data_IF_902648966247
#
_entry.id   IF_902648966247
#
_cell.length_a   1.000
_cell.length_b   1.000
_cell.length_c   1.000
_cell.angle_alpha   90.00
_cell.angle_beta   90.00
_cell.angle_gamma   90.00
#
_symmetry.space_group_name_H-M   'P 1'
#
loop_
_entity.id
_entity.type
_entity.pdbx_description
1 polymer ?
#
# COMPACT_ATOMS: atom_id res chain seq x y z
N UNK A 1 17.00 18.80 -8.71
CA UNK A 1 16.57 19.16 -9.99
C UNK A 1 15.83 17.76 -10.99
N UNK A 2 15.07 17.29 -11.16
CA UNK A 2 14.70 16.15 -12.23
C UNK A 2 13.97 17.09 -13.34
N UNK A 3 14.98 17.26 -14.36
CA UNK A 3 13.83 17.35 -15.72
C UNK A 3 13.96 16.06 -16.56
N UNK A 4 13.73 15.18 -15.96
CA UNK A 4 13.23 14.25 -16.68
C UNK A 4 12.18 12.92 -16.05
N UNK A 5 11.16 12.65 -17.03
CA UNK A 5 10.00 11.78 -16.09
C UNK A 5 11.13 10.81 -15.96
N UNK A 6 10.28 9.93 -14.52
CA UNK A 6 10.65 8.99 -14.16
C UNK A 6 9.08 7.99 -13.51
N UNK A 7 9.36 6.84 -13.10
CA UNK A 7 9.02 6.19 -13.00
C UNK A 7 8.69 5.87 -11.63
N UNK A 8 7.99 5.13 -10.53
CA UNK A 8 7.06 5.01 -8.68
C UNK A 8 7.26 3.55 -9.15
N UNK A 9 7.95 2.62 -8.34
CA UNK A 9 7.82 1.56 -7.82
C UNK A 9 7.45 1.87 -6.37
N UNK A 10 7.07 1.32 -5.67
CA UNK A 10 5.96 1.01 -4.06
C UNK A 10 5.71 -0.14 -3.66
N UNK A 11 5.87 -0.18 -2.48
CA UNK A 11 5.32 -1.51 -1.99
C UNK A 11 4.42 -0.62 -0.50
N UNK A 12 3.70 -1.44 -0.23
CA UNK A 12 2.96 -0.85 0.75
C UNK A 12 3.07 0.60 1.29
N UNK A 13 3.09 1.45 2.36
CA UNK A 13 3.30 2.61 2.78
C UNK A 13 4.34 3.41 1.48
N UNK A 14 5.10 2.76 0.75
CA UNK A 14 5.83 3.02 -0.08
C UNK A 14 4.83 3.68 -1.34
N UNK A 15 4.43 2.06 -1.75
CA UNK A 15 3.13 2.65 -2.75
C UNK A 15 2.08 3.94 -2.63
N UNK A 16 1.70 4.19 -1.27
CA UNK A 16 0.64 5.13 -0.58
C UNK A 16 1.82 6.97 -0.63
N UNK A 17 2.92 6.73 -0.31
CA UNK A 17 4.04 8.15 -0.83
C UNK A 17 3.67 8.17 -2.37
N UNK A 18 3.72 6.62 -3.03
CA UNK A 18 4.16 6.94 -4.38
C UNK A 18 2.63 8.00 -4.89
N UNK A 19 1.29 7.08 -4.57
CA UNK A 19 0.13 7.99 -4.69
C UNK A 19 0.12 9.55 -4.33
N UNK A 20 0.74 9.65 -2.83
CA UNK A 20 0.56 10.62 -2.83
C UNK A 20 1.49 12.53 -3.58
N UNK A 21 2.41 11.44 -3.99
CA UNK A 21 3.35 12.20 -5.35
C UNK A 21 2.93 12.24 -6.78
N UNK A 22 2.03 11.54 -6.94
CA UNK A 22 1.27 11.52 -8.58
C UNK A 22 0.16 12.36 -8.04
N UNK A 23 -0.30 12.52 -6.80
CA UNK A 23 -1.54 13.16 -6.75
C UNK A 23 -1.16 15.05 -6.55
N UNK A 24 0.15 14.86 -6.28
CA UNK A 24 0.13 16.54 -5.93
C UNK A 24 0.35 17.04 -7.37
N UNK A 25 0.69 16.11 -8.23
CA UNK A 25 1.06 16.47 -8.89
C UNK A 25 2.00 17.96 -9.48
N UNK A 26 3.53 17.77 -8.46
CA UNK A 26 4.50 18.45 -8.67
C UNK A 26 5.79 17.88 -9.45
N UNK A 27 5.21 16.36 -9.70
CA UNK A 27 6.39 15.34 -10.04
C UNK A 27 6.11 15.27 -11.19
N UNK A 28 7.22 15.03 -12.44
CA UNK A 28 7.17 14.69 -13.53
C UNK A 28 7.05 13.01 -13.51
N UNK A 29 6.19 12.51 -13.00
CA UNK A 29 5.83 10.99 -12.78
C UNK A 29 5.00 10.80 -14.43
N UNK A 30 5.75 9.29 -14.97
CA UNK A 30 5.61 8.68 -16.23
C UNK A 30 4.56 7.67 -15.83
N UNK A 31 4.78 7.13 -14.63
CA UNK A 31 3.65 6.06 -14.42
C UNK A 31 4.25 5.62 -13.32
N UNK A 32 3.27 4.78 -12.23
CA UNK A 32 3.13 4.00 -10.94
C UNK A 32 3.51 2.31 -10.86
N UNK A 33 3.93 1.89 -10.20
CA UNK A 33 4.02 0.65 -10.22
C UNK A 33 3.56 0.27 -8.75
N UNK A 34 2.58 -0.54 -7.91
CA UNK A 34 2.69 -0.78 -6.48
C UNK A 34 2.28 -2.41 -6.33
N UNK A 35 3.11 -2.45 -4.89
CA UNK A 35 3.37 -3.73 -4.62
C UNK A 35 2.24 -3.75 -3.45
N UNK A 36 0.81 -4.06 -3.31
CA UNK A 36 -0.34 -3.80 -2.25
C UNK A 36 0.30 -2.27 -1.40
N UNK A 37 0.11 -1.50 -2.53
CA UNK A 37 0.32 -0.21 -2.58
C UNK A 37 -0.92 0.15 -1.43
N UNK A 38 -0.98 0.85 -0.25
CA UNK A 38 -2.47 1.04 0.66
C UNK A 38 -2.87 2.01 1.19
N UNK A 39 -3.69 2.83 0.02
CA UNK A 39 -3.71 4.61 0.48
C UNK A 39 -5.33 4.22 0.94
N UNK A 40 -5.72 4.01 2.35
CA UNK A 40 -7.24 3.78 2.79
C UNK A 40 -7.73 5.28 2.34
N UNK A 41 -7.72 6.39 2.31
CA UNK A 41 -8.11 7.59 1.90
C UNK A 41 -8.99 7.36 0.27
N UNK A 42 -8.61 6.16 -0.59
CA UNK A 42 -9.22 6.19 -1.34
C UNK A 42 -10.52 5.54 -1.02
N UNK A 43 -10.71 4.28 -0.27
CA UNK A 43 -11.86 3.53 0.36
C UNK A 43 -13.25 4.95 0.45
N UNK A 44 -14.44 4.76 -0.31
CA UNK A 44 -15.84 5.15 -0.05
C UNK A 44 -16.29 4.76 1.58
N UNK A 45 -16.16 5.88 2.35
CA UNK A 45 -16.97 5.34 3.67
C UNK A 45 -18.21 4.55 3.52
N UNK A 46 -19.32 5.04 2.69
CA UNK A 46 -20.53 4.40 2.26
C UNK A 46 -20.18 2.93 1.89
N UNK A 47 -19.30 3.01 1.08
CA UNK A 47 -19.35 1.48 0.59
C UNK A 47 -18.61 0.70 1.47
N UNK A 48 -17.47 1.06 1.99
CA UNK A 48 -16.42 0.31 2.74
C UNK A 48 -16.37 0.29 4.61
N UNK A 49 -17.54 0.73 5.10
CA UNK A 49 -17.78 0.79 6.37
C UNK A 49 -17.06 -0.19 7.13
N UNK A 50 -17.61 -1.22 6.89
CA UNK A 50 -17.44 -2.85 7.34
C UNK A 50 -15.44 -2.79 7.51
N UNK A 51 -15.10 -2.30 6.15
CA UNK A 51 -13.44 -2.48 5.85
C UNK A 51 -12.83 -2.04 7.14
N UNK A 52 -13.65 -0.55 6.65
CA UNK A 52 -12.79 0.44 7.96
C UNK A 52 -13.13 0.22 9.18
N UNK A 53 -13.93 -0.17 9.90
CA UNK A 53 -14.03 0.05 10.85
C UNK A 53 -13.36 -1.11 11.57
N UNK A 54 -13.09 -2.01 11.07
CA UNK A 54 -12.02 -3.40 10.95
C UNK A 54 -10.69 -2.79 11.34
N UNK A 55 -10.34 -2.24 10.38
CA UNK A 55 -8.89 -1.43 10.38
C UNK A 55 -8.77 -0.60 11.21
N UNK A 56 -9.51 0.67 11.89
CA UNK A 56 -9.64 1.50 12.76
C UNK A 56 -9.97 0.34 14.61
N UNK A 57 -10.48 -0.85 14.06
CA UNK A 57 -10.28 -1.37 15.35
C UNK A 57 -9.13 -2.22 15.72
N UNK A 58 -8.51 -2.88 14.93
CA UNK A 58 -7.09 -3.26 14.73
C UNK A 58 -5.66 -2.06 15.16
N UNK A 59 -6.32 -0.66 14.44
CA UNK A 59 -4.88 0.21 14.46
C UNK A 59 -5.17 1.25 16.23
N UNK A 60 -6.50 0.88 16.67
CA UNK A 60 -6.81 1.65 18.14
C UNK A 60 -6.03 0.44 19.37
N UNK A 61 -6.26 -0.70 18.66
CA UNK A 61 -5.74 -2.02 19.32
C UNK A 61 -4.12 -1.67 19.11
N UNK A 62 -3.39 -1.47 18.26
CA UNK A 62 -2.19 -1.58 18.45
C UNK A 62 -2.05 -0.23 18.82
N UNK A 63 -2.62 0.98 18.69
CA UNK A 63 -2.13 2.27 19.30
C UNK A 63 -2.13 1.80 21.30
N UNK A 64 -3.11 1.51 21.60
CA UNK A 64 -3.07 0.91 22.85
C UNK A 64 -2.13 0.06 23.60
N UNK A 65 -1.71 -1.45 22.89
CA UNK A 65 -0.46 -1.87 23.40
C UNK A 65 0.70 -1.42 23.23
N UNK A 66 0.84 -0.60 21.94
CA UNK A 66 2.15 0.64 21.92
C UNK A 66 2.27 1.43 23.24
N UNK A 67 1.32 2.08 23.38
CA UNK A 67 1.22 3.08 25.09
C UNK A 67 1.24 2.43 25.79
N UNK A 68 0.84 0.91 25.98
CA UNK A 68 0.97 0.29 27.20
C UNK A 68 2.56 -0.38 27.60
N UNK A 69 3.41 -0.78 26.10
CA UNK A 69 4.83 -1.17 26.27
C UNK A 69 5.07 -2.35 26.31
N UNK A 70 3.89 -3.26 25.20
CA UNK A 70 3.87 -4.06 25.63
C UNK A 70 4.60 -4.70 24.18
N UNK A 71 5.71 -5.83 24.64
CA UNK A 71 6.81 -6.01 24.28
C UNK A 71 6.56 -6.32 22.78
N UNK A 72 5.55 -7.23 22.18
CA UNK A 72 4.97 -7.86 21.11
C UNK A 72 3.79 -7.03 20.77
N UNK A 73 3.73 -5.86 20.65
CA UNK A 73 2.71 -4.95 19.77
C UNK A 73 2.57 -4.75 18.26
N UNK A 74 4.07 -5.01 17.77
CA UNK A 74 4.00 -5.06 16.56
C UNK A 74 3.67 -6.17 15.89
N UNK A 75 3.52 -7.37 16.45
CA UNK A 75 2.47 -8.05 16.13
C UNK A 75 0.99 -7.95 15.52
N UNK A 76 0.11 -7.20 16.20
CA UNK A 76 -0.84 -6.97 15.73
C UNK A 76 -0.56 -6.11 13.89
N UNK A 77 0.31 -5.34 13.94
CA UNK A 77 0.23 -5.24 12.82
C UNK A 77 0.60 -6.20 11.56
N UNK A 78 1.57 -6.78 12.19
CA UNK A 78 2.57 -7.68 10.76
C UNK A 78 1.10 -8.70 10.66
N UNK A 79 0.72 -9.70 11.40
CA UNK A 79 -0.23 -10.50 11.52
C UNK A 79 -1.68 -9.81 10.98
N UNK A 80 -2.23 -8.74 10.87
CA UNK A 80 -2.84 -7.99 10.20
C UNK A 80 -2.54 -8.17 8.52
N UNK A 81 -1.60 -7.98 8.01
CA UNK A 81 -1.12 -7.76 6.48
C UNK A 81 -1.16 -9.29 6.50
N UNK A 82 -0.03 -10.19 7.17
CA UNK A 82 0.14 -11.60 7.14
C UNK A 82 -0.17 -12.32 7.32
N UNK A 83 -1.24 -12.20 7.92
CA UNK A 83 -2.31 -13.53 8.43
C UNK A 83 -1.67 -14.06 10.03
N UNK A 84 -2.39 -14.46 10.76
CA UNK A 84 -1.90 -15.23 11.95
C UNK A 84 -0.49 -15.82 11.97
N UNK A 85 0.41 -15.62 13.05
CA UNK A 85 1.43 -15.95 13.23
C UNK A 85 2.99 -15.56 11.82
N UNK A 86 2.35 -14.35 11.59
CA UNK A 86 3.15 -14.35 10.43
C UNK A 86 4.65 -13.32 11.16
N UNK A 87 4.23 -12.62 12.32
CA UNK A 87 5.15 -11.80 13.53
C UNK A 87 6.37 -13.33 13.44
N UNK A 88 5.61 -14.25 14.31
CA UNK A 88 6.49 -15.29 15.11
C UNK A 88 7.31 -16.00 14.12
N UNK A 89 6.83 -16.46 12.77
CA UNK A 89 7.43 -17.14 11.74
C UNK A 89 8.79 -16.05 11.16
N UNK A 90 9.36 -14.68 11.49
CA UNK A 90 10.11 -14.14 11.23
C UNK A 90 11.28 -14.68 12.21
N UNK A 91 12.49 -14.68 11.46
CA UNK A 91 13.72 -14.63 12.35
C UNK A 91 14.23 -13.70 13.68
N UNK A 92 14.31 -13.73 14.54
CA UNK A 92 14.21 -12.97 15.76
C UNK A 92 15.15 -11.49 15.42
N UNK A 93 16.14 -11.46 15.02
CA UNK A 93 16.52 -10.13 14.36
C UNK A 93 15.46 -9.32 13.65
N UNK A 94 14.75 -10.03 12.95
CA UNK A 94 13.52 -9.08 12.16
C UNK A 94 12.67 -8.70 13.68
N UNK A 95 11.98 -9.52 14.22
CA UNK A 95 11.10 -9.14 15.73
C UNK A 95 11.08 -8.66 16.58
N UNK A 96 12.73 -8.54 16.75
CA UNK A 96 13.40 -7.09 17.55
C UNK A 96 13.31 -6.11 16.84
N UNK A 97 13.72 -5.47 15.77
CA UNK A 97 13.80 -4.81 14.91
C UNK A 97 11.60 -4.38 14.72
N UNK A 98 11.25 -5.24 14.57
CA UNK A 98 9.82 -4.31 13.92
C UNK A 98 9.05 -4.27 16.10
N UNK A 99 9.90 -4.63 17.10
CA UNK A 99 9.21 -4.42 18.00
C UNK A 99 10.11 -2.74 18.73
N UNK A 100 11.16 -3.14 18.20
CA UNK A 100 11.91 -1.45 18.97
C UNK A 100 11.52 -0.35 17.94
N UNK A 101 10.77 -0.69 16.65
CA UNK A 101 10.24 0.36 15.92
C UNK A 101 8.76 0.54 15.88
N UNK A 102 7.68 -0.45 16.69
CA UNK A 102 6.42 -0.63 16.83
C UNK A 102 5.97 1.18 17.24
N UNK A 103 6.53 2.04 17.86
CA UNK A 103 6.42 3.33 18.37
C UNK A 103 6.20 4.04 16.52
N UNK A 104 7.25 4.09 15.73
CA UNK A 104 7.59 4.72 14.65
C UNK A 104 6.44 4.31 13.70
N UNK A 105 6.30 2.88 13.60
CA UNK A 105 5.25 2.09 12.51
C UNK A 105 3.79 3.15 13.01
N UNK A 106 3.30 3.12 14.28
CA UNK A 106 2.11 4.13 15.20
C UNK A 106 1.75 5.49 14.18
N UNK A 107 2.80 5.85 14.04
CA UNK A 107 2.65 6.97 13.47
C UNK A 107 1.74 7.12 12.19
N UNK A 108 1.81 6.04 11.38
CA UNK A 108 1.25 5.29 10.05
C UNK A 108 0.02 5.25 10.50
N UNK A 109 -0.50 4.99 11.31
CA UNK A 109 -1.84 4.64 11.67
C UNK A 109 -2.58 6.01 12.65
N UNK A 110 -2.08 6.76 12.90
CA UNK A 110 -2.70 7.92 13.89
C UNK A 110 -3.67 9.06 13.15
N UNK A 111 -3.88 8.75 11.69
CA UNK A 111 -4.73 9.70 10.95
C UNK A 111 -5.65 8.69 10.51
N UNK A 112 -6.11 7.71 10.64
CA UNK A 112 -6.65 7.15 10.38
C UNK A 112 -7.39 6.22 12.12
N UNK A 113 -6.72 6.47 13.02
CA UNK A 113 -7.21 6.89 14.32
C UNK A 113 -8.12 7.48 14.41
N UNK A 114 -7.58 8.60 14.35
CA UNK A 114 -8.31 10.19 14.58
C UNK A 114 -9.19 10.48 13.85
N UNK A 115 -9.60 9.76 12.90
CA UNK A 115 -10.53 9.72 11.92
C UNK A 115 -10.48 11.66 11.20
N UNK A 116 -8.69 11.90 10.90
CA UNK A 116 -8.46 12.84 10.18
C UNK A 116 -7.83 12.36 9.13
N UNK A 117 -8.18 11.53 8.16
CA UNK A 117 -7.55 11.55 6.95
C UNK A 117 -6.99 12.29 6.29
N UNK A 118 -6.10 12.64 5.52
CA UNK A 118 -5.66 13.63 4.40
C UNK A 118 -7.48 13.47 3.21
N UNK A 119 -8.16 14.74 3.59
CA UNK A 119 -9.12 14.80 2.56
C UNK A 119 -8.92 14.89 1.32
N UNK A 120 -9.38 13.54 0.46
CA UNK A 120 -8.54 13.28 -0.68
C UNK A 120 -9.86 14.05 -1.44
N UNK A 121 -9.56 14.64 -2.12
CA UNK A 121 -10.95 15.25 -3.08
C UNK A 121 -11.09 14.01 -4.28
N UNK A 122 -11.84 12.83 -4.08
CA UNK A 122 -12.20 12.20 -5.54
C UNK A 122 -12.33 12.97 -6.93
N UNK A 123 -13.08 13.88 -6.71
CA UNK A 123 -12.98 14.71 -8.13
C UNK A 123 -12.06 15.34 -8.86
N UNK A 124 -11.01 15.50 -7.72
CA UNK A 124 -9.84 16.40 -8.43
C UNK A 124 -8.88 14.94 -9.09
N UNK A 125 -8.59 14.02 -8.36
CA UNK A 125 -8.53 12.44 -8.56
C UNK A 125 -8.51 12.30 -10.18
N UNK A 126 -10.14 12.36 -10.66
CA UNK A 126 -10.42 11.91 -11.92
C UNK A 126 -9.93 12.41 -12.88
N UNK A 127 -9.56 14.02 -12.86
CA UNK A 127 -9.39 14.98 -13.92
C UNK A 127 -8.26 14.56 -14.08
N UNK A 128 -6.93 14.88 -13.76
CA UNK A 128 -5.51 14.90 -13.69
C UNK A 128 -4.60 13.62 -14.27
N UNK A 129 -5.50 12.44 -13.75
CA UNK A 129 -4.64 11.23 -13.55
C UNK A 129 -5.08 9.87 -14.36
N UNK A 130 -6.39 10.12 -14.44
CA UNK A 130 -7.43 8.92 -15.78
C UNK A 130 -6.38 8.44 -16.85
N UNK A 131 -5.66 9.08 -17.17
CA UNK A 131 -4.60 8.32 -18.18
C UNK A 131 -3.23 8.31 -17.79
N UNK A 132 -2.98 8.36 -16.75
CA UNK A 132 -1.07 7.57 -16.58
C UNK A 132 -1.16 6.86 -16.35
N UNK A 133 -0.16 5.65 -16.71
CA UNK A 133 -0.19 4.29 -16.76
C UNK A 133 -0.28 3.86 -15.29
N UNK A 134 -0.96 2.80 -14.80
CA UNK A 134 -0.48 2.65 -13.38
C UNK A 134 -0.83 0.70 -13.55
N UNK A 135 0.12 0.29 -12.47
CA UNK A 135 0.39 -1.40 -12.14
C UNK A 135 0.11 -1.73 -10.85
N UNK A 136 -1.09 -1.94 -10.53
CA UNK A 136 -1.35 -2.38 -9.11
C UNK A 136 -1.30 -4.11 -9.22
N UNK A 137 -0.17 -4.88 -8.16
CA UNK A 137 0.51 -6.17 -7.88
C UNK A 137 0.07 -6.73 -6.37
N UNK A 138 -1.13 -7.44 -6.62
CA UNK A 138 -1.54 -7.99 -5.11
C UNK A 138 -1.05 -9.40 -5.31
N UNK A 139 -0.83 -9.41 -3.77
CA UNK A 139 -0.53 -11.13 -3.05
C UNK A 139 -2.23 -11.89 -3.28
N UNK A 140 -2.32 -13.03 -3.99
CA UNK A 140 -3.37 -13.86 -3.73
C UNK A 140 -3.76 -14.20 -2.06
N UNK A 141 -2.82 -13.80 -1.17
CA UNK A 141 -3.45 -13.87 0.06
C UNK A 141 -3.60 -12.75 0.62
N UNK A 142 -3.67 -11.43 -0.29
CA UNK A 142 -4.04 -10.32 0.76
C UNK A 142 -4.76 -9.58 1.18
N UNK A 143 -4.77 -9.23 2.62
CA UNK A 143 -5.88 -9.22 3.40
C UNK A 143 -6.98 -8.36 2.86
N UNK A 144 -8.31 -8.04 3.35
CA UNK A 144 -9.47 -7.29 2.69
C UNK A 144 -9.00 -6.00 2.64
N UNK A 145 -8.23 -5.43 3.93
CA UNK A 145 -8.17 -3.63 3.61
C UNK A 145 -7.47 -3.54 2.00
N UNK A 146 -6.33 -4.44 2.03
CA UNK A 146 -5.47 -3.89 0.73
C UNK A 146 -6.44 -4.47 -0.84
N UNK A 147 -7.26 -5.60 -0.73
CA UNK A 147 -8.37 -5.91 -2.08
C UNK A 147 -9.31 -4.85 -1.86
N UNK A 148 -9.64 -4.26 -0.97
CA UNK A 148 -10.65 -3.16 -0.96
C UNK A 148 -9.62 -1.86 -1.93
N UNK A 149 -8.87 -1.40 -1.20
CA UNK A 149 -8.13 -0.32 -1.73
C UNK A 149 -7.65 -0.65 -3.08
N UNK A 150 -7.16 -2.03 -3.47
CA UNK A 150 -6.90 -2.80 -4.82
C UNK A 150 -8.47 -2.40 -6.12
N UNK A 151 -8.96 -2.86 -5.67
CA UNK A 151 -10.69 -2.89 -6.65
C UNK A 151 -11.05 -1.40 -6.81
N UNK A 152 -10.49 -0.16 -5.82
CA UNK A 152 -10.91 0.91 -5.70
C UNK A 152 -9.92 1.79 -6.64
N UNK A 153 -8.34 1.29 -6.54
CA UNK A 153 -7.54 1.81 -7.42
C UNK A 153 -8.14 1.66 -8.64
N UNK A 154 -8.46 0.35 -8.89
CA UNK A 154 -9.33 0.18 -10.66
C UNK A 154 -10.50 0.86 -10.79
N UNK A 155 -11.01 1.21 -10.17
CA UNK A 155 -12.16 1.90 -10.80
C UNK A 155 -11.61 3.44 -11.00
N UNK A 156 -10.60 4.07 -10.64
CA UNK A 156 -10.00 5.52 -10.65
C UNK A 156 -9.19 5.42 -11.84
N UNK A 157 -8.42 4.52 -12.10
CA UNK A 157 -7.35 4.84 -13.39
C UNK A 157 -7.98 3.85 -14.49
N UNK A 158 -8.15 5.02 -15.88
CA UNK A 158 -8.78 3.79 -16.86
C UNK A 158 -7.41 3.28 -17.43
N UNK A 159 -5.99 3.49 -17.58
CA UNK A 159 -5.00 2.74 -18.03
C UNK A 159 -4.17 1.94 -16.97
N UNK A 160 -4.91 1.25 -16.07
CA UNK A 160 -4.38 0.25 -15.19
C UNK A 160 -4.46 -1.13 -15.63
N UNK A 161 -2.83 -1.75 -15.30
CA UNK A 161 -2.74 -3.30 -15.43
C UNK A 161 -3.28 -3.87 -14.10
N UNK A 162 -3.58 -4.76 -13.94
CA UNK A 162 -3.98 -5.32 -12.46
C UNK A 162 -2.97 -7.23 -12.64
N UNK A 163 -2.17 -7.41 -11.87
CA UNK A 163 -1.69 -8.41 -11.32
C UNK A 163 -1.61 -8.60 -10.42
N UNK A 164 -1.86 -10.29 -10.09
CA UNK A 164 -2.27 -11.20 -8.88
C UNK A 164 -1.10 -11.84 -9.01
N UNK A 165 -0.22 -12.17 -7.60
CA UNK A 165 0.89 -13.08 -7.70
C UNK A 165 0.69 -14.52 -6.88
N UNK A 166 0.17 -15.10 -7.43
CA UNK A 166 -0.04 -16.44 -6.76
C UNK A 166 0.57 -17.00 -5.33
N UNK A 167 0.13 -17.73 -4.49
CA UNK A 167 0.53 -18.20 -3.00
C UNK A 167 0.74 -17.03 -2.17
N UNK A 168 1.55 -15.52 -2.55
CA UNK A 168 2.13 -14.20 -1.99
C UNK A 168 0.82 -13.89 -1.34
N UNK A 169 1.63 -13.13 -0.22
CA UNK A 169 0.49 -12.23 0.53
C UNK A 169 1.68 -11.16 0.81
N UNK A 170 1.35 -10.02 1.60
CA UNK A 170 1.49 -8.84 1.92
C UNK A 170 3.18 -8.85 1.70
N UNK A 171 3.95 -9.47 2.20
CA UNK A 171 6.01 -9.20 2.40
C UNK A 171 5.67 -10.29 0.69
N UNK A 172 4.88 -10.26 -0.42
CA UNK A 172 5.51 -10.42 -1.54
C UNK A 172 6.70 -9.90 -2.40
N UNK A 173 7.18 -8.32 -1.97
CA UNK A 173 8.57 -8.60 -2.29
C UNK A 173 9.59 -9.02 -1.70
N UNK A 174 9.46 -10.03 -0.86
CA UNK A 174 10.23 -10.78 0.27
C UNK A 174 10.22 -12.38 -0.32
N UNK A 175 9.00 -12.60 -0.10
CA UNK A 175 8.93 -14.21 -0.77
C UNK A 175 8.68 -14.52 -2.00
N UNK A 176 8.72 -13.21 -2.53
CA UNK A 176 8.22 -13.50 -4.53
C UNK A 176 9.39 -12.75 -5.47
N UNK A 177 10.14 -12.38 -4.79
CA UNK A 177 11.22 -11.05 -5.35
C UNK A 177 10.89 -11.40 -7.14
N UNK A 178 11.19 -12.57 -7.31
CA UNK A 178 11.29 -12.53 -8.80
C UNK A 178 10.16 -12.55 -9.56
N UNK A 179 8.93 -12.55 -8.85
CA UNK A 179 7.86 -12.00 -9.28
C UNK A 179 7.67 -10.60 -9.42
N UNK A 180 8.23 -10.32 -8.18
CA UNK A 180 8.32 -8.90 -8.52
C UNK A 180 8.65 -7.89 -8.94
N UNK A 181 10.16 -8.78 -9.72
CA UNK A 181 11.31 -7.87 -10.73
C UNK A 181 10.06 -8.24 -12.00
N UNK A 182 9.94 -9.30 -12.49
CA UNK A 182 9.53 -9.52 -13.82
C UNK A 182 8.28 -8.56 -13.99
N UNK A 183 7.07 -8.34 -12.93
CA UNK A 183 6.08 -7.54 -13.08
C UNK A 183 6.51 -5.95 -13.09
N UNK A 184 7.90 -5.36 -12.80
CA UNK A 184 8.49 -4.32 -12.77
C UNK A 184 8.83 -3.90 -14.55
N UNK A 185 9.63 -4.84 -14.64
CA UNK A 185 9.90 -5.29 -16.03
C UNK A 185 9.28 -5.02 -17.26
N UNK A 186 8.25 -5.97 -17.22
CA UNK A 186 7.38 -6.45 -18.05
C UNK A 186 6.51 -4.80 -18.31
N UNK A 187 6.23 -3.93 -17.42
CA UNK A 187 5.52 -2.67 -17.16
C UNK A 187 6.60 -1.77 -18.29
N UNK A 188 7.49 -1.95 -17.55
CA UNK A 188 8.45 -0.15 -17.68
C UNK A 188 8.91 -0.45 -19.39
N UNK A 189 8.81 -1.93 -20.07
CA UNK A 189 8.96 -2.59 -21.31
C UNK A 189 7.83 -2.09 -22.29
N UNK A 190 6.89 -2.43 -21.60
CA UNK A 190 5.40 -1.63 -22.37
C UNK A 190 5.08 -0.39 -22.48
N UNK A 191 5.40 0.81 -21.08
CA UNK A 191 5.82 1.84 -21.39
C UNK A 191 6.44 2.33 -22.64
N UNK A 192 7.54 1.84 -22.85
CA UNK A 192 8.51 2.01 -23.97
C UNK A 192 7.90 1.57 -25.59
N UNK A 193 7.39 0.93 -25.56
CA UNK A 193 6.95 0.92 -26.87
C UNK A 193 6.14 1.64 -27.05
N UNK A 194 4.64 1.93 -26.28
CA UNK A 194 3.64 2.86 -26.69
C UNK A 194 3.99 4.11 -26.95
N UNK A 195 5.13 4.66 -26.76
CA UNK A 195 5.57 5.84 -26.25
C UNK A 195 7.52 5.83 -27.86
N UNK A 196 6.84 4.87 -28.55
CA UNK A 196 7.96 4.86 -29.81
C UNK A 196 7.56 4.99 -30.84
#
# INVERSE_FOLDING_TARGET
YLNSFFHIVGHSMGGLVGFAAVFSGEFPIKSIITFEGNPPWVLDTSRFQETLNKTVKMATNFEKEVMEDKNDSAEIIIDFYGGDGTFSSFPEKVQDFCRANAHVNLLDWLPIIRSDPPKFERSLFKKSLNEMPVKLVVGQNANFLIKDINSELCSLFKKHVEQEIKGAGHFLISTHPKDCANAIDEFIISQRIENG
#
